data_IF_217373874854
#
_entry.id   IF_217373874854
#
_cell.length_a   1.000
_cell.length_b   1.000
_cell.length_c   1.000
_cell.angle_alpha   90.00
_cell.angle_beta   90.00
_cell.angle_gamma   90.00
#
_symmetry.space_group_name_H-M   'P 1'
#
loop_
_entity.id
_entity.type
_entity.pdbx_description
1 polymer ?
#
# COMPACT_ATOMS: atom_id res chain seq x y z
N UNK A 1 11.13 35.30 -34.68
CA UNK A 1 11.26 35.05 -33.67
C UNK A 1 11.06 33.93 -32.87
N UNK A 2 11.48 32.72 -32.63
CA UNK A 2 11.15 31.71 -31.55
C UNK A 2 10.58 32.05 -30.33
N UNK A 3 9.61 32.07 -29.65
CA UNK A 3 9.65 32.36 -28.51
C UNK A 3 10.04 31.10 -27.39
N UNK A 4 11.67 31.32 -26.65
CA UNK A 4 12.00 30.77 -25.95
C UNK A 4 10.71 30.18 -24.86
N UNK A 5 10.80 28.77 -25.14
CA UNK A 5 10.03 28.44 -23.88
C UNK A 5 10.21 28.37 -22.50
N UNK A 6 10.43 29.25 -21.71
CA UNK A 6 11.04 28.88 -20.44
C UNK A 6 11.01 27.62 -19.72
N UNK A 7 11.49 27.14 -19.20
CA UNK A 7 11.91 25.99 -18.58
C UNK A 7 11.51 26.15 -17.48
N UNK A 8 10.12 24.74 -17.11
CA UNK A 8 9.32 25.35 -15.58
C UNK A 8 10.60 26.14 -14.61
N UNK A 9 10.44 26.69 -13.47
CA UNK A 9 11.39 26.58 -12.44
C UNK A 9 11.57 24.89 -11.74
N UNK A 10 12.99 24.67 -11.58
CA UNK A 10 13.19 23.40 -10.83
C UNK A 10 12.51 23.69 -9.32
N UNK A 11 11.72 22.84 -9.36
CA UNK A 11 10.62 22.28 -8.03
C UNK A 11 12.03 22.36 -7.19
N UNK A 12 11.80 23.28 -6.14
CA UNK A 12 12.61 23.40 -4.72
C UNK A 12 12.32 22.55 -3.51
N UNK A 13 11.33 21.37 -3.81
CA UNK A 13 10.83 21.10 -2.79
C UNK A 13 10.54 19.24 -3.44
N UNK A 14 10.92 18.45 -2.76
CA UNK A 14 10.93 16.68 -2.75
C UNK A 14 9.77 16.17 -2.73
N UNK A 15 9.21 15.33 -3.42
CA UNK A 15 7.42 14.15 -2.99
C UNK A 15 8.20 13.34 -2.25
N UNK A 16 7.11 13.47 -1.39
CA UNK A 16 7.02 12.10 -0.10
C UNK A 16 6.03 11.37 -0.47
N UNK A 17 6.32 10.16 -0.65
CA UNK A 17 5.31 9.28 -0.94
C UNK A 17 5.25 8.44 0.36
N UNK A 18 4.36 8.58 1.60
CA UNK A 18 4.33 8.01 2.69
C UNK A 18 3.93 6.36 2.75
N UNK A 19 3.17 5.85 1.64
CA UNK A 19 2.89 4.98 1.92
C UNK A 19 3.45 3.53 0.58
N UNK A 20 4.72 2.90 1.03
CA UNK A 20 4.98 2.21 0.32
C UNK A 20 5.68 0.78 0.80
N UNK A 21 5.26 -0.17 0.03
CA UNK A 21 5.27 -1.90 0.67
C UNK A 21 6.78 -2.31 -0.61
N UNK A 22 7.45 -3.01 -0.04
CA UNK A 22 8.76 -3.15 -0.48
C UNK A 22 8.87 -4.77 -0.23
N UNK A 23 8.38 -5.49 0.56
CA UNK A 23 8.52 -6.89 1.09
C UNK A 23 7.97 -7.35 -0.29
N UNK A 24 8.74 -9.03 -0.11
CA UNK A 24 8.70 -9.98 -1.44
C UNK A 24 7.78 -11.50 -1.27
N UNK A 25 7.76 -11.89 -1.88
CA UNK A 25 7.22 -13.48 -1.37
C UNK A 25 7.62 -14.01 -0.69
N UNK A 26 9.02 -14.51 -0.30
CA UNK A 26 9.22 -14.70 0.85
C UNK A 26 9.11 -14.30 2.55
N UNK A 27 8.35 -12.99 2.37
CA UNK A 27 7.44 -12.34 3.30
C UNK A 27 6.64 -13.34 3.15
N UNK A 28 5.98 -13.43 2.44
CA UNK A 28 4.38 -14.19 2.53
C UNK A 28 4.00 -15.56 2.81
N UNK A 29 3.05 -15.82 3.44
CA UNK A 29 2.77 -17.30 3.90
C UNK A 29 2.84 -18.10 3.04
N UNK A 30 3.31 -19.50 2.88
CA UNK A 30 2.99 -20.23 1.65
C UNK A 30 2.44 -20.23 0.80
N UNK A 31 1.07 -20.33 1.51
CA UNK A 31 -0.43 -20.77 1.19
C UNK A 31 -1.11 -19.29 1.37
N UNK A 32 -0.51 -18.02 0.78
CA UNK A 32 -0.85 -17.12 0.47
C UNK A 32 -1.89 -16.74 -0.64
N UNK A 33 -1.51 -17.75 -1.71
CA UNK A 33 -2.40 -17.69 -3.14
C UNK A 33 -3.97 -18.13 -2.62
N UNK A 34 -4.35 -19.02 -1.52
CA UNK A 34 -5.99 -19.23 -0.97
C UNK A 34 -6.46 -17.70 -0.92
N UNK A 35 -6.12 -16.47 -0.39
CA UNK A 35 -6.77 -15.13 -0.53
C UNK A 35 -6.94 -14.63 -1.69
N UNK A 36 -6.18 -15.14 -3.03
CA UNK A 36 -6.74 -14.98 -4.14
C UNK A 36 -7.86 -16.41 -4.62
N UNK A 37 -8.01 -16.72 -3.81
CA UNK A 37 -9.52 -17.08 -4.87
C UNK A 37 -10.45 -17.07 -3.40
N UNK A 38 -10.41 -16.08 -2.57
CA UNK A 38 -12.01 -15.76 -2.19
C UNK A 38 -12.53 -14.36 -2.48
N UNK A 39 -13.41 -14.22 -2.87
CA UNK A 39 -13.60 -12.98 -2.93
C UNK A 39 -13.95 -11.44 -1.60
N UNK A 40 -12.74 -10.87 -2.48
CA UNK A 40 -13.26 -9.27 -1.27
C UNK A 40 -14.32 -9.35 -0.62
N UNK A 41 -15.49 -9.14 -1.62
CA UNK A 41 -16.72 -8.58 -1.18
C UNK A 41 -17.29 -9.78 -0.38
N UNK A 42 -17.20 -10.92 -1.08
CA UNK A 42 -18.79 -12.29 -0.29
C UNK A 42 -17.67 -12.77 0.76
N UNK A 43 -16.65 -13.22 0.74
CA UNK A 43 -15.69 -14.24 1.54
C UNK A 43 -15.97 -14.99 0.69
N UNK A 44 -16.45 -15.87 -0.26
CA UNK A 44 -17.13 -16.95 -1.20
C UNK A 44 -15.59 -17.20 -2.02
N UNK A 45 -15.81 -18.40 -2.19
CA UNK A 45 -14.70 -19.30 -3.30
C UNK A 45 -15.18 -18.80 -4.51
N UNK A 46 -13.67 -18.11 -5.23
CA UNK A 46 -14.70 -17.62 -6.87
C UNK A 46 -14.34 -18.55 -7.66
N UNK A 47 -15.20 -19.89 -8.03
CA UNK A 47 -15.08 -20.33 -8.86
C UNK A 47 -14.17 -19.97 -10.33
N UNK A 48 -14.67 -19.40 -11.15
CA UNK A 48 -13.70 -18.42 -12.02
C UNK A 48 -11.94 -18.43 -11.63
N UNK A 49 -12.03 -17.89 -10.77
CA UNK A 49 -10.85 -17.76 -10.30
C UNK A 49 -9.83 -19.35 -9.53
N UNK A 50 -10.80 -20.37 -9.34
CA UNK A 50 -10.16 -21.81 -9.28
C UNK A 50 -10.25 -22.03 -10.97
N UNK A 51 -11.22 -21.63 -11.92
CA UNK A 51 -10.68 -22.60 -13.21
C UNK A 51 -9.61 -21.87 -13.68
N UNK A 52 -9.38 -20.40 -13.60
CA UNK A 52 -8.10 -20.07 -13.97
C UNK A 52 -6.91 -20.47 -13.40
N UNK A 53 -6.55 -21.16 -12.34
CA UNK A 53 -5.61 -21.43 -11.24
C UNK A 53 -5.54 -22.87 -11.56
N UNK A 54 -6.39 -23.46 -11.97
CA UNK A 54 -6.59 -24.57 -12.15
C UNK A 54 -6.00 -24.75 -14.09
N UNK A 55 -6.34 -23.97 -14.62
CA UNK A 55 -5.53 -24.01 -16.33
C UNK A 55 -4.48 -23.58 -16.71
N UNK A 56 -4.25 -22.91 -15.71
CA UNK A 56 -2.37 -22.02 -15.32
C UNK A 56 -1.43 -23.01 -15.50
N UNK A 57 -1.34 -24.07 -14.47
CA UNK A 57 -0.73 -25.25 -14.86
C UNK A 57 -0.42 -25.85 -15.91
N UNK A 58 -1.78 -26.04 -16.50
CA UNK A 58 -2.01 -26.98 -18.18
C UNK A 58 -1.51 -26.34 -18.78
N UNK A 59 -1.62 -24.74 -18.75
CA UNK A 59 -1.39 -24.34 -19.92
C UNK A 59 0.31 -24.15 -19.70
N UNK A 60 1.27 -23.91 -18.64
CA UNK A 60 2.38 -24.10 -18.39
C UNK A 60 2.94 -25.36 -18.61
N UNK A 61 2.23 -26.43 -19.05
CA UNK A 61 2.52 -27.35 -19.61
C UNK A 61 2.69 -27.80 -20.59
N UNK A 62 1.98 -27.00 -21.51
CA UNK A 62 1.82 -27.12 -23.04
C UNK A 62 2.72 -26.30 -23.13
N UNK A 63 3.28 -25.23 -22.96
CA UNK A 63 4.36 -24.18 -23.46
C UNK A 63 5.43 -24.37 -22.63
N UNK A 64 5.84 -25.16 -21.49
CA UNK A 64 7.14 -25.89 -21.21
C UNK A 64 8.30 -25.66 -21.47
N UNK A 65 8.16 -26.49 -23.16
CA UNK A 65 9.50 -26.71 -23.78
C UNK A 65 10.00 -25.51 -24.18
N UNK A 66 9.30 -24.18 -24.21
CA UNK A 66 10.09 -23.34 -24.08
C UNK A 66 10.53 -22.25 -23.42
N UNK A 67 9.97 -22.60 -22.27
CA UNK A 67 10.58 -22.28 -20.86
C UNK A 67 11.65 -23.06 -20.46
N UNK A 68 11.64 -24.25 -20.48
CA UNK A 68 12.37 -25.47 -20.57
C UNK A 68 13.81 -24.83 -20.89
N UNK A 69 13.96 -24.95 -22.74
CA UNK A 69 14.68 -24.20 -22.98
C UNK A 69 15.58 -22.92 -22.54
N UNK A 70 14.53 -21.69 -22.10
CA UNK A 70 15.18 -20.81 -21.76
C UNK A 70 15.70 -20.82 -20.51
N UNK A 71 15.39 -22.04 -19.63
CA UNK A 71 16.05 -22.19 -18.00
C UNK A 71 17.20 -23.06 -18.51
N UNK A 72 17.48 -24.26 -19.63
CA UNK A 72 18.62 -24.59 -19.81
C UNK A 72 19.87 -23.80 -20.34
N UNK A 73 19.32 -22.48 -21.21
CA UNK A 73 20.13 -21.62 -22.10
C UNK A 73 20.51 -20.51 -20.95
N UNK A 74 20.15 -20.44 -19.71
CA UNK A 74 20.22 -19.32 -18.70
C UNK A 74 21.36 -20.10 -17.79
N UNK A 75 21.03 -21.57 -17.32
CA UNK A 75 21.86 -22.39 -16.58
C UNK A 75 23.40 -22.63 -17.21
N UNK A 76 23.10 -22.63 -18.50
CA UNK A 76 24.93 -22.21 -19.57
C UNK A 76 25.42 -21.16 -19.21
N UNK A 77 25.40 -20.37 -18.71
CA UNK A 77 25.83 -18.46 -18.85
C UNK A 77 26.05 -18.52 -17.39
N UNK A 78 27.42 -17.44 -17.56
CA UNK A 78 27.94 -17.01 -15.99
C UNK A 78 27.12 -15.89 -15.30
N UNK A 79 27.36 -16.28 -14.02
CA UNK A 79 26.67 -16.41 -12.78
C UNK A 79 26.40 -14.75 -12.38
N UNK A 80 27.13 -13.98 -13.36
CA UNK A 80 27.03 -12.21 -12.77
C UNK A 80 25.62 -11.77 -13.62
N UNK A 81 25.09 -12.16 -14.33
CA UNK A 81 23.97 -11.89 -15.56
C UNK A 81 23.13 -12.21 -15.27
N UNK A 82 22.86 -13.98 -14.33
CA UNK A 82 21.60 -15.21 -14.14
C UNK A 82 20.31 -14.13 -13.79
N UNK A 83 20.25 -13.30 -12.67
CA UNK A 83 19.32 -12.57 -11.75
C UNK A 83 18.85 -11.76 -12.88
N UNK A 84 19.05 -10.99 -13.42
CA UNK A 84 18.45 -9.75 -14.67
C UNK A 84 17.92 -10.41 -15.68
N UNK A 85 18.32 -11.28 -16.27
CA UNK A 85 18.12 -12.00 -17.52
C UNK A 85 17.38 -12.71 -16.97
N UNK A 86 17.12 -13.89 -16.26
CA UNK A 86 16.02 -15.08 -15.51
C UNK A 86 14.72 -14.02 -15.28
N UNK A 87 15.09 -12.66 -14.64
CA UNK A 87 13.89 -11.72 -14.02
C UNK A 87 13.14 -10.93 -15.77
N UNK A 88 14.26 -10.62 -16.69
CA UNK A 88 13.58 -10.43 -17.73
C UNK A 88 12.72 -11.41 -18.55
N UNK A 89 13.51 -12.60 -18.68
CA UNK A 89 12.54 -13.72 -19.44
C UNK A 89 11.21 -14.10 -18.55
N UNK A 90 11.06 -13.97 -17.47
CA UNK A 90 9.90 -14.44 -16.55
C UNK A 90 9.27 -12.96 -16.55
N UNK A 91 9.15 -11.97 -16.86
CA UNK A 91 8.41 -10.96 -17.10
C UNK A 91 8.13 -11.23 -19.34
N UNK A 92 8.89 -11.49 -19.67
CA UNK A 92 8.83 -11.58 -21.16
C UNK A 92 8.03 -12.72 -21.26
N UNK A 93 7.72 -14.05 -20.51
CA UNK A 93 7.00 -14.76 -20.04
C UNK A 93 5.58 -14.89 -20.07
N UNK A 94 5.15 -14.03 -19.00
CA UNK A 94 4.33 -13.67 -18.74
C UNK A 94 3.48 -12.50 -18.89
N UNK A 95 4.02 -11.54 -19.69
CA UNK A 95 3.70 -10.90 -20.56
C UNK A 95 2.85 -11.16 -21.86
N UNK A 96 3.84 -12.23 -22.12
CA UNK A 96 3.19 -13.32 -23.57
C UNK A 96 2.33 -14.17 -23.38
N UNK A 97 1.99 -14.77 -21.99
CA UNK A 97 0.69 -15.70 -21.69
C UNK A 97 -0.30 -14.63 -21.13
N UNK A 98 -0.22 -13.49 -21.05
CA UNK A 98 -1.04 -12.63 -20.85
C UNK A 98 -1.64 -12.07 -22.08
N UNK A 99 -0.87 -11.66 -23.03
CA UNK A 99 -1.47 -11.28 -24.71
C UNK A 99 -2.44 -12.75 -24.92
N UNK A 100 -1.54 -13.77 -24.69
CA UNK A 100 -2.96 -15.24 -25.04
C UNK A 100 -4.11 -15.34 -24.58
N UNK A 101 -3.44 -15.16 -23.27
CA UNK A 101 -5.12 -14.93 -22.68
C UNK A 101 -5.92 -13.77 -23.10
N UNK A 102 -5.36 -12.73 -23.44
CA UNK A 102 -6.23 -11.91 -23.98
C UNK A 102 -7.07 -11.92 -25.61
N UNK A 103 -6.41 -12.87 -25.97
CA UNK A 103 -6.70 -13.32 -27.46
C UNK A 103 -8.02 -14.80 -27.13
N UNK A 104 -7.38 -15.25 -25.84
CA UNK A 104 -9.18 -15.69 -25.81
C UNK A 104 -10.09 -15.73 -24.69
N UNK A 105 -9.87 -14.63 -24.47
CA UNK A 105 -11.32 -13.83 -23.52
C UNK A 105 -11.24 -12.62 -23.43
N UNK A 106 -11.13 -11.94 -24.44
CA UNK A 106 -11.29 -9.92 -23.68
C UNK A 106 -11.98 -9.47 -22.46
N UNK A 107 -12.65 -10.14 -21.85
CA UNK A 107 -13.37 -9.72 -20.67
C UNK A 107 -12.78 -9.85 -19.73
N UNK A 108 -11.64 -10.92 -19.72
CA UNK A 108 -11.01 -11.16 -18.22
C UNK A 108 -9.73 -10.64 -18.79
N UNK A 109 -9.00 -10.01 -19.56
CA UNK A 109 -7.87 -9.05 -19.34
C UNK A 109 -7.71 -8.29 -18.99
N UNK A 110 -8.17 -7.77 -18.39
CA UNK A 110 -7.76 -6.60 -17.51
C UNK A 110 -7.28 -7.41 -15.76
N UNK A 111 -8.30 -8.21 -15.28
CA UNK A 111 -7.72 -8.85 -14.58
C UNK A 111 -6.64 -9.53 -14.64
N UNK A 112 -5.82 -11.09 -14.94
CA UNK A 112 -4.91 -11.03 -15.37
C UNK A 112 -3.67 -10.79 -15.60
N UNK A 113 -3.64 -9.36 -16.36
CA UNK A 113 -2.71 -8.53 -16.39
C UNK A 113 -2.52 -7.73 -15.34
N UNK A 114 -3.57 -7.34 -14.68
CA UNK A 114 -3.22 -6.80 -13.24
C UNK A 114 -2.54 -7.60 -12.22
N UNK A 115 -3.04 -8.69 -12.10
CA UNK A 115 -2.38 -9.98 -11.24
C UNK A 115 -1.07 -10.60 -11.93
N UNK A 116 -0.95 -10.22 -13.16
CA UNK A 116 0.48 -10.89 -13.60
C UNK A 116 1.45 -9.69 -12.96
N UNK A 117 1.34 -8.61 -13.14
CA UNK A 117 2.06 -6.83 -13.00
C UNK A 117 2.66 -7.49 -11.32
N UNK A 118 1.19 -7.71 -10.71
CA UNK A 118 1.53 -7.94 -9.13
C UNK A 118 2.62 -9.11 -8.81
N UNK A 119 2.08 -9.93 -9.47
CA UNK A 119 2.98 -11.25 -8.97
C UNK A 119 4.41 -11.46 -9.35
N UNK A 120 4.66 -10.29 -10.58
CA UNK A 120 5.93 -10.36 -11.42
C UNK A 120 6.89 -9.51 -9.67
N UNK A 121 6.03 -8.17 -9.88
CA UNK A 121 7.16 -7.16 -8.36
C UNK A 121 7.21 -8.47 -7.12
N UNK A 122 6.19 -8.91 -7.08
CA UNK A 122 6.20 -10.27 -5.47
C UNK A 122 7.74 -11.39 -5.88
N UNK A 123 8.01 -11.28 -6.70
CA UNK A 123 8.90 -12.68 -7.80
C UNK A 123 10.40 -11.92 -6.87
N UNK A 124 10.80 -10.87 -7.07
CA UNK A 124 12.13 -10.30 -6.98
C UNK A 124 12.47 -11.15 -5.52
N UNK A 125 13.58 -10.94 -5.41
CA UNK A 125 13.92 -11.99 -4.35
C UNK A 125 14.83 -10.84 -3.24
N UNK A 126 14.85 -9.34 -3.33
CA UNK A 126 15.08 -8.65 -2.36
C UNK A 126 14.17 -7.48 -2.27
N UNK A 127 13.88 -6.67 -1.33
CA UNK A 127 13.40 -5.37 -1.12
C UNK A 127 14.20 -4.23 -1.78
N UNK A 128 15.23 -4.08 -1.83
CA UNK A 128 16.10 -3.60 -2.63
C UNK A 128 15.74 -3.36 -4.45
N UNK A 129 15.70 -4.55 -4.70
CA UNK A 129 14.86 -4.25 -6.31
C UNK A 129 13.43 -4.12 -6.38
N UNK A 130 12.51 -4.14 -5.29
CA UNK A 130 11.61 -3.51 -5.29
C UNK A 130 11.16 -2.28 -4.90
N UNK A 131 12.12 -1.52 -4.45
CA UNK A 131 12.61 0.11 -3.99
C UNK A 131 13.41 0.52 -5.28
N UNK A 132 14.13 -0.03 -6.06
CA UNK A 132 14.64 0.37 -7.22
C UNK A 132 13.59 0.30 -8.23
N UNK A 133 12.57 -0.40 -8.55
CA UNK A 133 11.37 -0.09 -9.31
C UNK A 133 10.63 1.40 -8.76
N UNK A 134 9.98 1.07 -7.98
CA UNK A 134 9.09 2.45 -7.54
C UNK A 134 10.40 3.73 -7.43
N UNK A 135 11.31 3.79 -6.97
CA UNK A 135 12.28 4.97 -7.05
C UNK A 135 12.34 5.53 -8.43
N UNK A 136 12.63 4.45 -9.47
CA UNK A 136 12.27 4.78 -10.83
C UNK A 136 11.27 5.59 -11.60
N UNK A 137 10.15 5.66 -11.17
CA UNK A 137 9.10 6.16 -11.57
C UNK A 137 8.84 7.77 -11.08
N UNK A 138 9.62 8.18 -9.91
CA UNK A 138 9.78 9.75 -9.27
C UNK A 138 10.76 10.08 -9.83
N UNK A 139 10.74 11.47 -9.29
CA UNK A 139 11.84 12.07 -9.15
C UNK A 139 12.85 11.84 -8.25
N UNK A 140 14.61 12.77 -8.92
CA UNK A 140 15.62 11.55 -8.17
C UNK A 140 15.72 12.02 -6.33
N UNK A 141 15.11 12.84 -5.90
CA UNK A 141 15.52 13.79 -4.83
C UNK A 141 14.19 12.88 -3.87
N UNK A 142 12.83 12.29 -4.60
CA UNK A 142 11.77 11.47 -3.76
C UNK A 142 11.99 11.00 -2.63
N UNK A 143 11.35 10.95 -1.62
CA UNK A 143 11.17 10.30 -0.21
C UNK A 143 10.21 9.09 -0.30
N UNK A 144 10.50 8.06 0.18
CA UNK A 144 9.60 6.87 0.56
C UNK A 144 9.11 6.85 1.76
N UNK A 145 8.59 6.70 1.98
CA UNK A 145 7.80 5.47 3.74
C UNK A 145 7.81 4.03 3.58
N UNK A 146 9.11 3.11 3.78
CA UNK A 146 8.98 1.81 3.51
C UNK A 146 7.75 1.23 4.55
N UNK A 147 6.82 0.40 4.69
CA UNK A 147 5.66 -0.20 5.26
C UNK A 147 5.84 -1.94 5.03
N UNK A 148 6.24 -2.00 6.30
CA UNK A 148 6.37 -4.09 6.41
C UNK A 148 5.04 -3.96 7.09
N UNK A 149 4.79 -5.58 6.51
CA UNK A 149 3.42 -6.17 6.99
C UNK A 149 3.71 -7.46 7.42
N UNK A 150 3.76 -7.69 8.77
CA UNK A 150 4.16 -8.56 9.82
C UNK A 150 2.61 -9.95 9.12
N UNK A 151 2.92 -10.92 8.64
CA UNK A 151 2.39 -11.39 7.93
C UNK A 151 1.94 -13.09 8.91
N UNK A 152 2.72 -13.04 9.87
CA UNK A 152 2.72 -14.07 11.20
C UNK A 152 1.62 -15.05 11.22
N UNK A 153 1.01 -14.00 11.19
CA UNK A 153 -0.61 -14.38 11.98
C UNK A 153 -2.02 -14.57 10.90
N UNK A 154 -1.69 -14.81 9.81
CA UNK A 154 -2.53 -14.93 8.87
C UNK A 154 -3.08 -16.51 8.77
N UNK A 155 -3.04 -17.11 9.29
CA UNK A 155 -3.04 -18.78 9.19
C UNK A 155 -3.63 -19.19 8.05
N UNK A 156 -2.29 -19.28 7.09
CA UNK A 156 -1.90 -19.19 6.05
C UNK A 156 -0.47 -19.95 5.48
N UNK A 157 -0.03 -20.90 6.59
CA UNK A 157 1.09 -21.91 6.62
C UNK A 157 2.16 -20.79 7.48
N UNK A 158 3.63 -21.25 7.19
CA UNK A 158 4.65 -20.67 7.92
C UNK A 158 5.39 -19.58 6.68
N UNK A 159 5.95 -18.23 7.16
CA UNK A 159 6.53 -17.65 6.55
C UNK A 159 7.78 -18.12 6.15
N UNK A 160 8.70 -17.76 4.91
CA UNK A 160 9.86 -18.24 4.60
C UNK A 160 11.08 -17.03 5.51
N UNK A 161 10.36 -15.99 5.27
CA UNK A 161 10.99 -15.34 5.90
C UNK A 161 10.80 -13.92 7.15
N UNK A 162 10.66 -14.40 8.35
CA UNK A 162 10.16 -13.72 9.74
C UNK A 162 10.28 -12.35 9.04
N UNK A 163 9.21 -11.64 10.32
CA UNK A 163 9.04 -10.02 10.29
C UNK A 163 10.27 -9.58 10.22
N UNK A 164 11.29 -9.89 12.21
CA UNK A 164 12.35 -9.61 11.98
C UNK A 164 13.41 -9.91 10.50
N UNK A 165 13.67 -10.59 9.91
CA UNK A 165 14.54 -10.98 8.81
C UNK A 165 13.76 -9.29 7.87
N UNK A 166 12.24 -9.30 7.76
CA UNK A 166 12.05 -8.39 7.08
C UNK A 166 12.14 -6.79 7.39
N UNK A 167 12.32 -6.34 8.58
CA UNK A 167 12.74 -5.16 9.37
C UNK A 167 14.22 -4.97 8.98
N UNK A 168 15.40 -6.05 9.23
CA UNK A 168 16.46 -6.24 8.67
C UNK A 168 16.83 -5.58 7.43
N UNK A 169 16.48 -6.42 6.41
CA UNK A 169 16.54 -5.83 5.25
C UNK A 169 15.96 -4.60 4.63
N UNK A 170 14.64 -4.82 4.76
CA UNK A 170 14.59 -2.90 5.65
C UNK A 170 15.48 -1.71 6.04
N UNK A 171 15.83 -1.88 7.11
CA UNK A 171 17.19 -1.47 7.90
C UNK A 171 17.92 -0.76 7.00
N UNK A 172 18.86 -2.32 6.05
CA UNK A 172 19.98 -2.43 5.78
C UNK A 172 19.66 -1.28 3.87
N UNK A 173 18.51 -1.45 3.33
CA UNK A 173 18.05 -0.41 2.31
C UNK A 173 18.25 0.75 3.00
N UNK A 174 17.31 1.06 3.88
CA UNK A 174 17.50 2.09 4.36
C UNK A 174 18.69 3.08 4.55
N UNK A 175 19.77 2.20 5.54
CA UNK A 175 21.26 2.93 5.56
C UNK A 175 21.80 3.43 4.13
N UNK A 176 21.35 2.48 3.07
CA UNK A 176 22.12 2.50 1.50
C UNK A 176 20.84 3.45 1.11
N UNK A 177 20.13 4.17 1.22
CA UNK A 177 19.45 4.50 0.50
C UNK A 177 19.86 6.45 0.18
N UNK A 178 20.41 6.82 0.45
CA UNK A 178 20.77 8.38 1.13
C UNK A 178 19.95 8.90 1.85
N UNK A 179 19.05 8.82 2.74
CA UNK A 179 17.82 9.33 3.00
C UNK A 179 16.54 9.76 2.23
N UNK A 180 16.28 8.47 1.45
CA UNK A 180 15.52 8.37 0.46
C UNK A 180 14.34 7.48 0.79
N UNK A 181 14.59 6.71 1.83
CA UNK A 181 14.04 5.79 2.24
C UNK A 181 13.64 5.65 3.87
N UNK A 182 12.45 5.85 4.15
CA UNK A 182 12.61 6.60 5.62
C UNK A 182 11.29 5.01 6.41
N UNK A 183 12.14 3.63 6.90
CA UNK A 183 11.56 2.58 7.24
C UNK A 183 10.87 2.82 8.86
N UNK A 184 9.59 2.05 8.36
CA UNK A 184 8.74 2.42 10.14
C UNK A 184 8.42 0.93 10.50
N UNK A 185 8.58 0.64 11.35
CA UNK A 185 8.21 -0.55 12.39
C UNK A 185 6.90 -1.14 12.28
N UNK A 186 6.54 -2.60 11.78
CA UNK A 186 5.30 -3.27 12.07
C UNK A 186 5.08 -3.53 13.39
N UNK A 187 4.21 -3.39 14.02
CA UNK A 187 3.53 -3.95 15.33
C UNK A 187 2.57 -4.40 15.49
N UNK A 188 2.40 -5.70 15.49
CA UNK A 188 1.06 -6.20 15.63
C UNK A 188 1.05 -6.86 16.98
N UNK A 189 0.05 -6.44 17.82
CA UNK A 189 0.00 -6.98 18.94
C UNK A 189 -0.10 -8.30 19.66
N UNK A 190 -0.40 -9.43 18.95
CA UNK A 190 0.02 -10.46 19.21
C UNK A 190 1.28 -11.20 19.98
N UNK A 191 2.22 -10.49 18.92
CA UNK A 191 3.46 -10.72 19.86
C UNK A 191 3.41 -10.13 21.44
N UNK A 192 3.56 -10.78 22.66
CA UNK A 192 3.43 -10.39 23.69
C UNK A 192 4.59 -9.77 24.49
N UNK A 193 5.47 -9.69 23.50
CA UNK A 193 6.86 -8.21 23.90
C UNK A 193 6.52 -7.14 23.19
N UNK A 194 5.78 -6.95 22.45
CA UNK A 194 5.82 -6.21 20.82
C UNK A 194 5.49 -4.19 22.00
N UNK A 195 5.38 -3.99 22.91
CA UNK A 195 5.28 -2.64 23.33
C UNK A 195 7.33 -2.70 23.33
N UNK A 196 7.89 -3.51 24.13
CA UNK A 196 9.45 -3.78 24.44
C UNK A 196 10.12 -3.17 23.15
N UNK A 197 9.99 -4.38 22.19
CA UNK A 197 10.37 -4.60 21.00
C UNK A 197 9.98 -2.73 20.17
N UNK A 198 8.42 -2.46 20.13
CA UNK A 198 8.48 -1.04 19.40
C UNK A 198 9.59 0.07 20.20
N UNK A 199 9.90 0.08 21.02
CA UNK A 199 11.02 0.96 22.12
C UNK A 199 12.22 0.58 21.96
N UNK A 200 12.43 -0.56 21.52
CA UNK A 200 13.94 -0.87 21.15
C UNK A 200 14.61 -0.64 19.67
N UNK A 201 13.20 -0.56 18.58
CA UNK A 201 13.91 -0.24 17.11
C UNK A 201 13.45 1.01 16.97
N UNK A 202 12.50 1.73 17.79
CA UNK A 202 12.23 3.13 17.62
C UNK A 202 13.56 3.99 18.37
N UNK A 203 14.31 3.35 19.59
CA UNK A 203 15.47 3.91 19.85
C UNK A 203 16.61 4.03 18.55
N UNK A 204 17.79 5.29 19.01
CA UNK A 204 18.14 6.01 18.03
C UNK A 204 17.94 5.73 16.79
N UNK A 205 16.50 6.27 16.00
CA UNK A 205 15.91 6.55 15.20
C UNK A 205 16.14 5.38 14.30
N UNK A 206 16.48 4.42 14.27
CA UNK A 206 16.32 3.13 13.95
C UNK A 206 15.47 2.94 12.90
N UNK A 207 13.74 3.00 13.46
CA UNK A 207 12.50 3.10 12.63
C UNK A 207 12.30 4.29 12.84
N UNK A 208 11.63 5.03 12.06
CA UNK A 208 11.23 6.79 12.26
C UNK A 208 9.31 6.57 12.75
N UNK A 209 8.53 5.56 12.78
CA UNK A 209 7.54 5.18 12.73
C UNK A 209 6.73 3.78 12.78
N UNK A 210 5.35 3.74 13.40
CA UNK A 210 5.20 2.17 13.42
C UNK A 210 3.98 2.30 12.05
N UNK A 211 3.90 1.03 11.89
CA UNK A 211 3.16 0.46 10.89
C UNK A 211 2.17 -0.55 11.60
N UNK A 212 0.93 0.00 11.57
CA UNK A 212 -0.25 -1.60 11.87
C UNK A 212 -0.78 -1.57 11.36
N UNK A 213 -1.27 -3.16 10.77
CA UNK A 213 -2.59 -3.67 10.02
C UNK A 213 -3.41 -4.46 10.41
N UNK A 214 -4.79 -3.92 11.12
CA UNK A 214 -5.86 -4.12 11.96
C UNK A 214 -6.84 -5.64 11.10
N UNK A 215 -6.73 -5.48 9.91
CA UNK A 215 -7.50 -6.47 9.05
C UNK A 215 -6.93 -7.53 8.80
N UNK A 216 -5.43 -7.99 9.50
CA UNK A 216 -4.62 -9.21 9.80
C UNK A 216 -5.24 -9.71 11.52
N UNK A 217 -6.00 -9.24 11.68
CA UNK A 217 -6.68 -10.30 12.42
C UNK A 217 -6.67 -9.58 14.41
N UNK A 218 -6.95 -7.97 14.53
CA UNK A 218 -6.69 -7.71 15.70
C UNK A 218 -7.29 -6.14 15.58
N UNK A 219 -7.68 -5.35 16.97
CA UNK A 219 -8.27 -4.02 16.46
C UNK A 219 -6.67 -3.37 17.56
N UNK A 220 -7.28 -2.11 16.59
CA UNK A 220 -6.12 -1.08 16.96
C UNK A 220 -6.09 -0.32 18.43
N UNK A 221 -7.16 -0.48 19.11
CA UNK A 221 -7.59 -0.18 20.36
C UNK A 221 -7.02 -1.51 21.17
N UNK A 222 -6.06 -2.52 20.80
CA UNK A 222 -5.62 -4.07 21.75
C UNK A 222 -5.16 -3.03 22.50
N UNK A 223 -5.12 -3.82 24.07
CA UNK A 223 -4.00 -3.31 24.94
C UNK A 223 -2.68 -3.19 25.00
N UNK A 224 -2.08 -3.93 24.06
CA UNK A 224 -0.52 -4.04 24.04
C UNK A 224 -0.46 -3.09 23.11
N UNK A 225 -0.88 -2.38 22.23
CA UNK A 225 -0.67 -1.22 21.16
C UNK A 225 -1.36 0.13 22.16
N UNK A 226 -1.58 0.25 22.99
CA UNK A 226 -2.23 1.18 23.91
C UNK A 226 -0.51 2.01 24.53
N UNK A 227 0.23 0.81 24.67
CA UNK A 227 1.71 1.04 25.18
C UNK A 227 2.75 1.00 24.13
N UNK A 228 2.53 0.61 23.08
CA UNK A 228 3.00 1.28 21.66
C UNK A 228 2.71 2.99 21.34
N UNK A 229 1.76 3.34 21.53
CA UNK A 229 1.28 4.50 21.05
C UNK A 229 2.05 5.41 22.02
N UNK A 230 1.52 5.02 23.71
CA UNK A 230 2.22 6.02 24.36
C UNK A 230 3.77 5.82 24.44
N UNK A 231 4.43 5.15 23.48
CA UNK A 231 5.92 5.13 23.20
C UNK A 231 6.38 6.17 22.08
N UNK A 232 5.02 6.18 20.83
CA UNK A 232 5.15 7.07 19.95
C UNK A 232 5.10 8.02 20.21
N UNK A 233 3.90 8.83 21.27
CA UNK A 233 3.50 10.34 21.21
C UNK A 233 4.51 10.51 22.51
N UNK A 234 4.96 10.18 23.43
CA UNK A 234 6.25 10.54 24.22
C UNK A 234 7.51 10.41 23.22
N UNK A 235 8.14 9.96 22.33
CA UNK A 235 8.95 9.89 21.40
C UNK A 235 8.78 10.66 20.01
N UNK A 236 7.46 11.21 19.89
CA UNK A 236 7.10 12.02 18.45
C UNK A 236 7.07 10.99 17.67
N UNK A 237 7.03 9.99 16.94
CA UNK A 237 7.12 8.92 15.92
C UNK A 237 5.50 8.61 15.71
N UNK A 238 5.51 9.14 14.07
CA UNK A 238 4.23 8.61 13.63
C UNK A 238 3.60 7.00 13.64
N UNK A 239 2.59 7.17 13.86
CA UNK A 239 1.71 5.93 13.16
C UNK A 239 1.26 5.59 12.02
N UNK A 240 1.33 5.02 11.21
CA UNK A 240 0.21 4.77 9.78
C UNK A 240 -0.29 3.19 9.94
N UNK A 241 -1.68 3.75 10.06
CA UNK A 241 -2.60 2.55 10.23
C UNK A 241 -3.47 2.44 8.60
N UNK A 242 -3.61 0.81 8.58
CA UNK A 242 -4.24 0.36 7.55
C UNK A 242 -5.54 0.63 8.10
N UNK A 243 -6.47 1.75 7.13
CA UNK A 243 -7.72 1.58 7.12
C UNK A 243 -8.80 1.42 5.88
N UNK A 244 -8.94 0.50 5.76
CA UNK A 244 -9.85 0.18 4.65
C UNK A 244 -10.51 -1.28 4.94
N UNK A 245 -11.68 -1.25 4.57
CA UNK A 245 -12.57 -2.61 4.30
C UNK A 245 -11.70 -3.66 3.34
N UNK A 246 -11.07 -3.33 2.66
CA UNK A 246 -10.25 -4.33 1.49
C UNK A 246 -8.86 -4.35 1.91
N UNK A 247 -7.92 -5.10 0.93
CA UNK A 247 -6.54 -5.24 1.17
C UNK A 247 -6.69 -6.98 1.76
N UNK A 248 -5.15 -7.20 2.68
CA UNK A 248 -4.72 -8.58 3.00
C UNK A 248 -5.54 -8.23 4.56
N UNK A 249 -6.07 -9.66 4.50
CA UNK A 249 -6.58 -9.96 5.58
C UNK A 249 -6.04 -11.12 6.57
N UNK A 250 -6.53 -11.51 7.84
CA UNK A 250 -6.12 -12.87 8.39
C UNK A 250 -7.48 -14.17 7.47
N UNK A 251 -7.08 -15.33 6.84
CA UNK A 251 -7.52 -16.32 6.97
C UNK A 251 -8.60 -16.52 7.87
N UNK A 252 -9.89 -17.22 7.01
CA UNK A 252 -11.08 -17.55 8.14
C UNK A 252 -11.49 -16.67 9.19
N UNK A 253 -11.20 -15.07 8.84
CA UNK A 253 -12.17 -14.44 9.83
C UNK A 253 -13.73 -13.81 8.86
N UNK A 254 -14.86 -13.68 9.63
CA UNK A 254 -15.95 -13.51 9.13
C UNK A 254 -15.67 -11.85 8.52
N UNK A 255 -16.39 -11.46 7.28
CA UNK A 255 -16.28 -10.35 7.13
C UNK A 255 -16.73 -9.21 7.80
N UNK A 256 -17.76 -9.41 8.89
CA UNK A 256 -18.02 -8.62 10.19
C UNK A 256 -16.75 -8.26 10.89
N UNK A 257 -15.82 -9.23 11.35
CA UNK A 257 -15.25 -9.20 12.18
C UNK A 257 -13.79 -8.52 11.13
N UNK A 258 -13.89 -8.67 9.58
CA UNK A 258 -12.79 -7.94 9.18
C UNK A 258 -13.15 -6.53 8.87
N UNK A 259 -14.42 -5.96 8.94
CA UNK A 259 -15.06 -4.58 8.84
C UNK A 259 -14.87 -4.32 9.85
N UNK A 260 -15.06 -5.06 11.09
CA UNK A 260 -14.94 -4.29 12.87
C UNK A 260 -13.77 -4.18 12.73
N UNK A 261 -12.39 -5.42 12.35
CA UNK A 261 -10.94 -4.61 13.07
C UNK A 261 -10.43 -3.15 12.34
N UNK A 262 -10.48 -3.05 11.19
CA UNK A 262 -9.85 -1.65 10.56
C UNK A 262 -10.55 -0.02 10.52
N UNK A 263 -12.18 -0.23 11.31
CA UNK A 263 -13.02 0.87 11.39
C UNK A 263 -12.86 2.04 11.55
N UNK A 264 -12.64 3.15 10.93
CA UNK A 264 -12.37 4.57 11.47
C UNK A 264 -12.42 4.58 12.63
N UNK A 265 -13.58 4.44 13.69
CA UNK A 265 -14.45 4.83 15.00
C UNK A 265 -13.67 4.27 16.03
N UNK A 266 -12.69 2.96 15.39
CA UNK A 266 -12.00 2.04 16.63
C UNK A 266 -10.75 3.16 17.19
N UNK A 267 -10.26 4.09 16.74
CA UNK A 267 -9.26 4.66 16.86
C UNK A 267 -9.50 6.10 17.66
N UNK A 268 -10.72 6.10 17.90
CA UNK A 268 -11.44 7.36 18.83
C UNK A 268 -10.41 7.45 20.37
N UNK A 269 -10.98 6.01 20.92
CA UNK A 269 -10.42 6.16 22.15
C UNK A 269 -8.64 6.25 22.26
N UNK A 270 -7.64 5.78 21.35
CA UNK A 270 -6.82 6.06 21.38
C UNK A 270 -6.17 7.35 20.78
N UNK A 271 -6.90 8.38 20.29
CA UNK A 271 -6.91 9.59 20.02
C UNK A 271 -7.26 10.69 20.70
N UNK A 272 -8.10 10.11 21.66
CA UNK A 272 -8.75 10.71 23.04
C UNK A 272 -7.72 10.94 24.26
N UNK A 273 -7.13 9.30 24.10
CA UNK A 273 -5.93 9.24 25.40
C UNK A 273 -4.47 9.74 24.81
N UNK A 274 -4.21 9.89 23.73
CA UNK A 274 -2.57 10.16 22.92
C UNK A 274 -2.97 11.33 22.09
N UNK A 275 -3.48 12.70 22.88
CA UNK A 275 -3.98 13.72 21.89
C UNK A 275 -2.85 14.07 21.33
N UNK A 276 -1.59 13.66 21.46
CA UNK A 276 0.39 14.48 21.02
C UNK A 276 0.34 13.45 19.47
N UNK A 277 -0.06 12.25 19.60
CA UNK A 277 -0.14 10.76 18.61
C UNK A 277 -0.03 10.90 17.16
N UNK A 278 0.98 11.53 16.17
CA UNK A 278 0.81 11.92 14.84
C UNK A 278 0.14 10.19 14.46
N UNK A 279 -0.73 10.14 13.61
CA UNK A 279 -1.69 9.05 13.66
C UNK A 279 -2.57 8.90 12.01
N UNK A 280 -2.00 8.32 11.00
CA UNK A 280 -2.66 8.48 9.44
C UNK A 280 -3.68 7.05 9.14
N UNK A 281 -4.40 7.42 8.83
CA UNK A 281 -5.57 6.25 9.12
C UNK A 281 -5.22 6.02 7.08
N UNK A 282 -4.46 4.82 7.05
CA UNK A 282 -4.26 5.06 5.60
C UNK A 282 -5.91 4.63 4.32
N UNK A 283 -5.74 5.16 3.49
CA UNK A 283 -6.38 4.75 2.35
C UNK A 283 -7.40 5.98 1.95
N UNK A 284 -7.64 6.35 2.97
CA UNK A 284 -8.87 7.44 3.33
C UNK A 284 -10.24 6.87 3.41
N UNK A 285 -10.30 5.26 4.48
CA UNK A 285 -11.35 4.71 4.01
C UNK A 285 -11.56 3.97 2.68
N UNK A 286 -10.68 3.60 1.78
CA UNK A 286 -10.52 2.50 1.14
C UNK A 286 -11.61 2.80 -1.00
N UNK A 287 -11.42 2.86 -1.49
CA UNK A 287 -11.78 3.19 -2.99
C UNK A 287 -13.71 2.59 -2.26
N UNK A 288 -13.80 1.76 -2.08
CA UNK A 288 -15.39 1.15 -1.87
C UNK A 288 -16.15 1.77 -1.39
N UNK A 289 -15.62 2.54 -0.42
CA UNK A 289 -16.22 3.17 0.73
C UNK A 289 -16.17 4.72 -0.06
N UNK A 290 -15.67 5.38 -0.61
CA UNK A 290 -15.58 6.65 -1.41
C UNK A 290 -16.95 6.48 -2.61
N UNK A 291 -16.87 5.21 -2.90
CA UNK A 291 -17.82 5.10 -4.21
C UNK A 291 -19.59 4.72 -3.29
N UNK A 292 -19.15 3.95 -2.04
CA UNK A 292 -20.45 3.63 -1.10
C UNK A 292 -21.44 5.64 -1.13
N UNK A 293 -20.13 6.44 -0.54
CA UNK A 293 -20.67 7.59 -0.68
C UNK A 293 -20.78 8.24 -1.72
N UNK A 294 -20.49 8.37 -2.63
CA UNK A 294 -20.51 9.05 -3.81
C UNK A 294 -22.04 8.40 -4.49
N UNK A 295 -22.59 7.66 -4.25
CA UNK A 295 -23.92 6.82 -5.01
C UNK A 295 -24.83 7.49 -4.12
N UNK A 296 -24.20 8.05 -2.76
CA UNK A 296 -25.38 8.22 -1.46
C UNK A 296 -26.00 6.91 -1.19
N UNK A 297 -25.53 5.98 -0.79
CA UNK A 297 -25.99 4.39 -0.72
C UNK A 297 -25.30 4.57 0.93
N UNK A 298 -24.66 5.41 1.16
CA UNK A 298 -24.04 5.28 2.76
C UNK A 298 -25.10 6.57 3.72
N UNK A 299 -25.56 5.98 5.04
CA UNK A 299 -26.36 6.40 5.61
C UNK A 299 -25.88 7.90 6.44
N UNK A 300 -26.12 8.82 6.28
CA UNK A 300 -25.44 10.23 7.51
C UNK A 300 -25.02 9.66 8.51
N UNK A 301 -25.44 9.01 9.21
CA UNK A 301 -25.43 8.41 11.02
C UNK A 301 -25.06 7.36 10.99
N UNK A 302 -24.71 6.71 11.96
CA UNK A 302 -24.77 5.17 12.50
C UNK A 302 -23.37 4.30 11.90
N UNK A 303 -23.16 3.21 12.28
CA UNK A 303 -22.37 2.38 12.09
C UNK A 303 -21.85 1.73 10.42
N UNK A 304 -23.07 2.07 9.49
CA UNK A 304 -22.96 1.83 8.22
C UNK A 304 -22.43 3.33 7.39
N UNK A 305 -22.01 4.08 8.24
CA UNK A 305 -21.76 5.32 7.34
C UNK A 305 -20.55 4.70 6.61
N UNK A 306 -20.08 5.60 5.42
CA UNK A 306 -19.12 4.88 4.84
C UNK A 306 -17.88 5.53 5.24
N UNK A 307 -16.42 4.88 5.64
CA UNK A 307 -15.12 5.11 5.97
C UNK A 307 -14.72 6.62 5.97
N UNK A 308 -14.54 6.92 4.14
CA UNK A 308 -14.43 8.12 4.32
C UNK A 308 -15.09 9.50 5.03
N UNK A 309 -16.26 9.18 5.04
CA UNK A 309 -16.99 10.44 6.13
C UNK A 309 -17.08 10.43 7.52
N UNK A 310 -17.08 9.24 8.12
CA UNK A 310 -16.10 8.96 9.50
C UNK A 310 -14.70 9.36 9.22
N UNK A 311 -13.89 9.22 8.67
CA UNK A 311 -12.51 10.45 9.04
C UNK A 311 -12.75 11.80 8.88
N UNK A 312 -13.93 12.01 7.31
CA UNK A 312 -13.71 13.29 7.18
C UNK A 312 -14.06 13.86 8.24
N UNK A 313 -15.57 13.63 8.89
CA UNK A 313 -16.29 14.23 10.19
C UNK A 313 -15.03 14.41 11.45
N UNK A 314 -14.25 12.74 11.53
CA UNK A 314 -12.87 13.22 12.66
C UNK A 314 -12.11 14.32 12.44
N UNK A 315 -11.88 14.45 11.06
CA UNK A 315 -10.92 15.87 10.85
C UNK A 315 -11.65 16.82 11.19
N UNK A 316 -12.49 17.04 10.41
CA UNK A 316 -13.38 18.23 10.75
C UNK A 316 -14.35 18.68 12.10
N UNK A 317 -14.02 17.82 12.85
CA UNK A 317 -14.78 18.16 14.40
C UNK A 317 -13.95 19.21 15.31
N UNK A 318 -12.60 19.21 14.80
CA UNK A 318 -11.59 19.73 15.13
C UNK A 318 -10.22 18.83 16.51
N UNK A 319 -11.18 18.31 16.92
CA UNK A 319 -10.84 17.09 18.21
C UNK A 319 -9.79 16.46 18.00
N UNK A 320 -9.35 16.34 16.53
CA UNK A 320 -7.99 15.32 16.48
C UNK A 320 -6.85 15.62 15.80
N UNK A 321 -6.41 16.99 15.92
CA UNK A 321 -5.50 18.06 15.35
C UNK A 321 -4.31 16.85 14.84
N UNK A 322 -3.90 15.67 15.62
CA UNK A 322 -2.79 15.41 14.86
C UNK A 322 -3.11 13.72 13.80
N UNK A 323 -4.15 13.78 13.69
CA UNK A 323 -5.16 12.61 12.69
C UNK A 323 -4.81 12.97 11.56
N UNK A 324 -4.33 12.15 10.72
CA UNK A 324 -4.07 12.37 9.35
C UNK A 324 -4.63 11.43 8.32
N UNK A 325 -4.72 11.43 6.81
CA UNK A 325 -5.13 10.60 6.64
C UNK A 325 -4.11 10.39 4.83
N UNK A 326 -4.18 8.94 4.47
CA UNK A 326 -3.55 9.34 3.01
C UNK A 326 -4.23 8.41 1.62
N UNK A 327 -4.16 9.29 0.62
CA UNK A 327 -4.62 8.77 -0.89
C UNK A 327 -4.43 7.42 -1.54
N UNK A 328 -3.63 6.64 -0.63
CA UNK A 328 -3.04 5.86 -1.27
C UNK A 328 -3.97 4.60 -1.40
N UNK A 329 -3.38 3.59 -2.50
CA UNK A 329 -4.31 2.52 -3.18
C UNK A 329 -5.70 3.97 -3.99
N UNK A 330 -6.49 4.07 -3.34
CA UNK A 330 -7.58 4.78 -3.70
C UNK A 330 -7.86 5.57 -4.87
N UNK A 331 -6.51 6.47 -4.97
CA UNK A 331 -6.67 7.56 -6.00
C UNK A 331 -6.21 6.89 -6.92
N UNK A 332 -5.64 5.46 -7.09
CA UNK A 332 -4.97 4.72 -8.26
C UNK A 332 -5.92 3.62 -9.11
N UNK A 333 -7.49 4.01 -8.43
CA UNK A 333 -8.49 3.26 -9.16
C UNK A 333 -8.95 4.46 -9.99
N UNK A 334 -8.97 4.50 -11.32
CA UNK A 334 -10.07 5.55 -11.94
C UNK A 334 -10.82 5.43 -12.56
N UNK A 335 -11.49 3.95 -11.62
CA UNK A 335 -13.25 4.05 -12.09
C UNK A 335 -13.78 2.90 -11.21
N UNK A 336 -14.70 3.35 -10.26
CA UNK A 336 -15.40 2.95 -9.51
C UNK A 336 -16.68 1.97 -10.42
N UNK A 337 -17.49 0.65 -10.10
CA UNK A 337 -18.44 -0.02 -10.66
C UNK A 337 -19.59 0.58 -11.13
N UNK A 338 -19.71 1.61 -12.26
CA UNK A 338 -20.72 1.93 -12.77
C UNK A 338 -20.57 3.39 -11.87
N UNK A 339 -19.30 4.05 -11.93
CA UNK A 339 -19.55 5.60 -11.39
C UNK A 339 -18.64 6.25 -12.50
N UNK A 340 -19.26 7.49 -13.36
CA UNK A 340 -18.37 8.30 -14.04
C UNK A 340 -17.87 9.23 -12.93
N UNK A 341 -17.51 9.40 -12.02
CA UNK A 341 -17.23 9.97 -10.91
C UNK A 341 -15.39 9.58 -11.48
N UNK A 342 -14.99 11.33 -11.10
CA UNK A 342 -12.93 11.10 -11.08
C UNK A 342 -12.98 11.38 -10.02
N UNK A 343 -12.07 10.11 -9.60
CA UNK A 343 -11.96 10.03 -7.94
C UNK A 343 -10.80 11.45 -7.29
N UNK A 344 -10.19 11.75 -7.98
CA UNK A 344 -9.01 13.16 -8.26
C UNK A 344 -10.21 14.40 -8.22
N UNK A 345 -11.00 14.76 -9.12
CA UNK A 345 -12.01 15.68 -9.01
C UNK A 345 -12.63 15.76 -7.33
N UNK A 346 -13.28 14.82 -6.93
CA UNK A 346 -13.82 14.63 -5.29
C UNK A 346 -12.41 15.23 -4.70
N UNK A 347 -11.35 14.31 -4.80
CA UNK A 347 -10.58 14.68 -3.78
C UNK A 347 -9.97 15.97 -3.71
N UNK A 348 -10.14 17.07 -4.99
CA UNK A 348 -10.30 18.05 -5.17
C UNK A 348 -11.37 19.58 -4.61
N UNK A 349 -12.37 18.38 -4.24
CA UNK A 349 -13.64 19.06 -3.20
C UNK A 349 -13.04 18.77 -1.85
N UNK A 350 -12.92 17.56 -1.64
CA UNK A 350 -12.60 17.65 -0.34
C UNK A 350 -11.23 18.61 0.60
N UNK A 351 -10.06 18.61 -0.63
CA UNK A 351 -8.84 19.34 -0.50
C UNK A 351 -9.18 21.05 -0.64
N UNK A 352 -10.84 21.18 -0.96
CA UNK A 352 -11.15 22.65 -0.42
C UNK A 352 -11.22 23.06 0.27
N UNK A 353 -11.94 22.04 2.06
CA UNK A 353 -11.58 22.56 3.21
C UNK A 353 -10.28 22.77 3.80
N UNK A 354 -9.95 23.41 4.37
CA UNK A 354 -8.48 23.34 4.74
C UNK A 354 -8.14 22.64 5.96
N UNK A 355 -9.22 22.21 6.77
CA UNK A 355 -8.69 21.04 7.73
C UNK A 355 -9.00 19.90 7.50
N UNK A 356 -9.51 19.32 5.71
CA UNK A 356 -9.13 18.22 5.39
C UNK A 356 -7.97 18.39 4.57
N UNK A 357 -7.49 19.75 3.92
CA UNK A 357 -6.38 20.04 3.24
C UNK A 357 -4.92 19.18 4.10
N UNK A 358 -5.06 19.96 5.14
CA UNK A 358 -3.75 20.16 6.11
C UNK A 358 -3.80 18.26 6.86
N UNK A 359 -4.72 17.34 6.57
CA UNK A 359 -4.61 16.35 7.38
C UNK A 359 -4.28 15.15 6.41
N UNK A 360 -4.19 15.73 5.01
CA UNK A 360 -4.16 14.20 3.62
C UNK A 360 -2.86 14.39 3.30
N UNK A 361 -2.03 12.85 3.14
CA UNK A 361 -0.93 12.90 2.97
C UNK A 361 -1.14 11.87 1.53
N UNK A 362 0.49 12.39 0.50
CA UNK A 362 0.01 11.51 -0.82
C UNK A 362 1.02 10.46 -0.53
N UNK A 363 0.47 8.91 -0.87
CA UNK A 363 1.05 7.40 -0.81
C UNK A 363 0.20 6.83 -1.81
N UNK A 364 1.18 5.85 -2.62
CA UNK A 364 0.63 5.54 -3.43
C UNK A 364 0.38 3.51 -3.30
N UNK A 365 0.72 3.15 -2.00
CA UNK A 365 0.53 1.96 -2.00
C UNK A 365 1.32 0.92 -2.98
N UNK A 366 2.20 1.28 -3.34
CA UNK A 366 3.52 0.71 -4.39
C UNK A 366 3.55 -0.67 -3.43
N UNK A 367 4.16 -1.87 -3.82
CA UNK A 367 3.61 -2.62 -4.99
C UNK A 367 1.80 -2.64 -5.23
N UNK A 368 1.05 -2.93 -4.39
CA UNK A 368 -0.13 -3.11 -4.40
C UNK A 368 -0.84 -2.67 -6.08
N UNK A 369 -0.66 -1.58 -6.16
CA UNK A 369 -1.25 -0.61 -7.20
C UNK A 369 -0.69 -1.27 -8.60
N UNK A 370 0.60 -1.83 -8.58
CA UNK A 370 0.74 -2.60 -9.94
C UNK A 370 -0.49 -3.04 -10.37
N UNK A 371 -1.19 -3.94 -9.76
CA UNK A 371 -2.51 -4.21 -10.19
C UNK A 371 -3.09 -3.51 -11.20
N UNK A 372 -3.49 -2.35 -11.00
CA UNK A 372 -3.81 -1.05 -11.80
C UNK A 372 -3.19 -0.89 -13.04
N UNK A 373 -4.12 -0.03 -14.17
CA UNK A 373 -3.65 0.23 -15.58
C UNK A 373 -2.87 1.36 -15.58
N UNK A 374 -2.84 2.19 -14.40
CA UNK A 374 -1.99 3.28 -14.44
C UNK A 374 -0.81 3.31 -13.25
N UNK A 375 0.16 3.85 -14.02
CA UNK A 375 1.36 4.17 -13.45
C UNK A 375 1.41 4.89 -12.75
N UNK A 376 2.62 4.81 -11.07
CA UNK A 376 2.97 5.51 -10.08
C UNK A 376 3.09 7.02 -10.76
N UNK A 377 4.09 7.12 -12.07
CA UNK A 377 4.00 8.71 -12.46
C UNK A 377 3.23 9.28 -13.39
N UNK A 378 2.43 8.23 -14.42
CA UNK A 378 0.77 9.12 -14.65
C UNK A 378 0.16 9.04 -13.01
N UNK A 379 0.26 8.99 -12.15
CA UNK A 379 -0.87 9.10 -11.36
C UNK A 379 -0.25 10.75 -10.27
N UNK A 380 1.22 10.66 -10.62
CA UNK A 380 1.70 12.27 -9.96
C UNK A 380 1.37 13.32 -11.20
N UNK A 381 1.59 12.94 -12.30
CA UNK A 381 1.32 13.80 -13.28
C UNK A 381 -0.23 14.15 -13.34
N UNK A 382 -0.85 13.46 -13.26
CA UNK A 382 -2.24 13.61 -13.33
C UNK A 382 -2.83 14.04 -11.77
N UNK A 383 -2.34 14.10 -10.86
CA UNK A 383 -2.55 14.57 -9.40
C UNK A 383 -2.12 16.45 -9.47
N UNK A 384 -1.03 16.90 -10.19
CA UNK A 384 -0.12 18.17 -10.28
C UNK A 384 -1.08 18.75 -11.20
N UNK A 385 -1.27 17.74 -12.56
CA UNK A 385 -2.51 18.62 -13.23
C UNK A 385 -4.13 19.08 -13.23
N UNK A 386 -4.45 18.12 -12.42
CA UNK A 386 -5.93 18.31 -11.68
C UNK A 386 -6.17 19.03 -10.41
N UNK A 387 -4.89 18.82 -9.41
CA UNK A 387 -5.03 19.40 -8.39
C UNK A 387 -4.24 20.84 -7.93
N UNK A 388 -3.37 20.76 -9.57
CA UNK A 388 -2.74 21.86 -9.42
C UNK A 388 -1.89 21.96 -8.25
N UNK A 389 -0.34 22.73 -8.58
CA UNK A 389 0.83 22.67 -7.94
C UNK A 389 0.59 22.96 -6.71
N UNK A 390 0.08 23.76 -5.88
CA UNK A 390 0.07 24.14 -4.62
C UNK A 390 -0.91 22.78 -3.46
N UNK A 391 -2.01 22.71 -4.16
CA UNK A 391 -2.49 21.31 -3.74
C UNK A 391 -1.73 20.19 -3.38
N UNK A 392 -0.92 19.83 -4.52
CA UNK A 392 0.06 18.96 -4.60
C UNK A 392 1.37 18.81 -3.88
N UNK A 393 1.82 20.05 -3.86
CA UNK A 393 2.54 20.29 -2.78
C UNK A 393 2.25 20.06 -1.26
N UNK A 394 1.23 20.42 -0.92
CA UNK A 394 0.56 20.67 0.42
C UNK A 394 0.51 19.08 0.76
N UNK A 395 0.04 18.06 -0.43
CA UNK A 395 -0.14 16.62 0.35
C UNK A 395 0.92 15.73 0.09
N UNK A 396 1.99 16.43 -0.69
CA UNK A 396 3.23 15.21 -0.85
C UNK A 396 4.59 15.84 -0.75
N UNK A 397 4.51 17.34 0.14
CA UNK A 397 5.86 17.24 1.15
C UNK A 397 5.19 18.31 2.23
N UNK A 398 4.59 19.30 2.22
CA UNK A 398 4.19 20.02 3.50
C UNK A 398 3.76 19.39 4.56
N UNK A 399 2.36 18.20 3.91
CA UNK A 399 1.91 17.67 5.48
C UNK A 399 2.63 16.06 6.15
N UNK A 400 3.65 15.20 4.77
CA UNK A 400 4.22 14.61 4.81
C UNK A 400 5.39 15.23 6.62
N UNK A 401 6.17 16.38 5.58
CA UNK A 401 6.83 16.71 6.55
C UNK A 401 6.64 16.73 7.97
N UNK A 402 5.24 18.08 8.36
CA UNK A 402 4.46 18.09 9.30
C UNK A 402 4.32 16.70 10.19
N UNK A 403 3.85 15.52 9.40
CA UNK A 403 3.72 14.21 9.99
C UNK A 403 4.92 13.78 10.81
N UNK A 404 5.66 13.57 9.97
CA UNK A 404 7.10 13.21 10.30
C UNK A 404 7.94 13.80 11.27
N UNK A 405 7.07 15.29 11.60
CA UNK A 405 8.03 16.05 12.47
C UNK A 405 9.72 15.93 12.18
N UNK A 406 9.60 16.21 10.83
CA UNK A 406 10.48 16.89 10.53
C UNK A 406 10.45 18.25 9.85
N UNK A 407 10.92 19.26 10.19
CA UNK A 407 10.54 20.43 9.62
C UNK A 407 11.42 21.19 9.02
#
# INVERSE_FOLDING_TARGET
MRKETAVPPKDDWNIYNCHIHTFTQKHTPGQFHKLLLVDSHSGRINIIRIIVLLLLPIFLLVFSPLIVLIIITDLLKSEKHKNSRIQAAKKKSINRLARLLTILNPASNDLLERYARFLITSTYDTQAEVFDQIKSQYPKESVFIGLPMDMSFMKLGNLKSPIEEQHAELLDLASKSDGKLIPFYAADPRHEDIAERAKQNLADDKFRGIKIYPNLGYRPNHERLMDVYKICEKGGYPVISHCSPTGVWQYGISEADRLGFGHPENYIPILEKYKKLRLCLAHFGGVEEWAKHLKGISPSTGPDRAWVRVITDMITSGNYPNLYTDISYTIFVPKVDGLYIDLVDYLKVQLSDPLIRDHVLFGSDYYMVEQEKISEKEVSILLRSRLGEDLYRQIAYTNPKKFLGIA
#
